data_IF_353215554044
#
_entry.id   IF_353215554044
#
_cell.length_a   1.000
_cell.length_b   1.000
_cell.length_c   1.000
_cell.angle_alpha   90.00
_cell.angle_beta   90.00
_cell.angle_gamma   90.00
#
_symmetry.space_group_name_H-M   'P 1'
#
loop_
_entity.id
_entity.type
_entity.pdbx_description
1 polymer ?
#
# COMPACT_ATOMS: atom_id res chain seq x y z
N UNK A 1 -6.84 11.28 4.02
CA UNK A 1 -5.78 12.23 4.87
C UNK A 1 -6.70 12.52 6.01
N UNK A 2 -8.18 13.50 5.30
CA UNK A 2 -8.87 13.75 6.88
C UNK A 2 -8.88 12.48 7.99
N UNK A 3 -9.34 11.64 7.30
CA UNK A 3 -10.42 10.20 7.97
C UNK A 3 -8.87 9.87 8.67
N UNK A 4 -7.74 9.43 8.22
CA UNK A 4 -7.01 9.15 9.11
C UNK A 4 -6.20 9.84 10.18
N UNK A 5 -6.02 11.52 10.23
CA UNK A 5 -6.22 12.27 11.18
C UNK A 5 -7.18 12.19 12.13
N UNK A 6 -8.50 12.14 11.56
CA UNK A 6 -9.40 11.91 12.63
C UNK A 6 -9.57 10.45 13.57
N UNK A 7 -9.14 9.47 12.54
CA UNK A 7 -8.66 8.21 13.46
C UNK A 7 -7.13 8.43 14.16
N UNK A 8 -6.68 9.08 14.10
CA UNK A 8 -5.50 9.13 14.86
C UNK A 8 -5.25 10.15 15.46
N UNK A 9 -5.79 11.11 16.29
CA UNK A 9 -6.00 12.43 16.91
C UNK A 9 -4.54 12.52 18.09
N UNK A 10 -3.81 11.17 18.06
CA UNK A 10 -2.26 11.34 18.64
C UNK A 10 -1.13 11.50 18.32
N UNK A 11 -1.59 11.98 16.50
CA UNK A 11 -0.82 11.99 16.23
C UNK A 11 0.00 13.83 16.19
N UNK A 12 1.09 14.11 16.33
CA UNK A 12 1.17 15.63 16.31
C UNK A 12 1.17 16.65 15.35
N UNK A 13 0.85 17.96 15.85
CA UNK A 13 -0.06 19.06 15.19
C UNK A 13 1.01 18.96 13.81
N UNK A 14 2.18 19.07 14.22
CA UNK A 14 3.17 19.45 12.76
C UNK A 14 3.40 18.21 12.14
N UNK A 15 2.58 17.28 12.30
CA UNK A 15 2.85 16.00 11.08
C UNK A 15 2.29 16.42 9.86
N UNK A 16 3.44 16.06 9.05
CA UNK A 16 3.56 16.23 8.07
C UNK A 16 3.40 14.91 6.87
N UNK A 17 2.93 14.76 5.61
CA UNK A 17 2.70 13.57 4.81
C UNK A 17 3.52 14.21 3.01
N UNK A 18 4.56 13.12 3.44
CA UNK A 18 4.56 12.87 1.89
C UNK A 18 3.99 12.09 0.73
N UNK A 19 3.89 12.79 0.07
CA UNK A 19 2.98 11.79 -1.48
C UNK A 19 4.06 11.77 -2.27
N UNK A 20 3.90 10.27 -2.62
CA UNK A 20 4.95 10.01 -3.43
C UNK A 20 4.76 9.94 -5.00
N UNK A 21 3.58 10.33 -5.43
CA UNK A 21 2.95 10.90 -6.79
C UNK A 21 3.48 12.15 -7.18
N UNK A 22 3.96 13.11 -6.09
CA UNK A 22 3.97 14.49 -6.24
C UNK A 22 5.52 14.41 -6.42
N UNK A 23 6.23 13.38 -5.68
CA UNK A 23 7.61 14.03 -5.56
C UNK A 23 8.75 12.85 -5.78
N UNK A 24 7.99 11.78 -6.68
CA UNK A 24 8.73 10.74 -7.64
C UNK A 24 8.27 11.41 -9.21
N UNK A 25 9.88 12.35 -9.46
CA UNK A 25 8.74 12.41 -10.95
C UNK A 25 9.25 11.26 -12.04
N UNK A 26 8.12 10.42 -12.68
CA UNK A 26 7.72 9.19 -13.53
C UNK A 26 8.26 10.32 -15.27
N UNK A 27 9.11 10.41 -15.59
CA UNK A 27 9.93 11.21 -16.67
C UNK A 27 11.17 11.35 -17.36
N UNK A 28 11.49 11.53 -18.63
CA UNK A 28 12.14 10.88 -19.52
C UNK A 28 13.40 10.01 -19.02
N UNK A 29 14.51 10.55 -18.19
CA UNK A 29 15.61 10.29 -18.05
C UNK A 29 15.31 9.16 -16.40
N UNK A 30 16.15 8.14 -16.57
CA UNK A 30 15.36 7.30 -15.02
C UNK A 30 16.30 7.90 -13.63
N UNK A 31 15.14 8.33 -13.27
CA UNK A 31 15.40 9.68 -12.32
C UNK A 31 15.98 8.46 -10.83
N UNK A 32 17.35 9.00 -10.41
CA UNK A 32 17.92 8.91 -8.93
C UNK A 32 16.36 8.58 -8.21
N UNK A 33 15.47 9.13 -8.05
CA UNK A 33 14.47 8.58 -7.58
C UNK A 33 13.93 7.81 -7.51
N UNK A 34 13.70 6.84 -8.28
CA UNK A 34 12.77 5.33 -8.79
C UNK A 34 14.22 4.73 -7.69
N UNK A 35 15.57 4.74 -7.72
CA UNK A 35 16.51 4.08 -6.99
C UNK A 35 16.41 3.98 -5.55
N UNK A 36 15.87 5.09 -5.00
CA UNK A 36 16.11 5.82 -3.54
C UNK A 36 14.76 5.54 -3.14
N UNK A 37 13.38 5.35 -3.73
CA UNK A 37 12.48 5.20 -2.74
C UNK A 37 11.87 4.74 -1.81
N UNK A 38 12.79 3.41 -2.33
CA UNK A 38 12.92 2.68 -0.77
C UNK A 38 13.70 3.02 0.61
N UNK A 39 14.96 3.74 -0.20
CA UNK A 39 15.75 4.50 0.85
C UNK A 39 14.37 5.26 1.72
N UNK A 40 13.53 6.37 1.26
CA UNK A 40 12.72 7.22 2.11
C UNK A 40 11.53 6.46 2.30
N UNK A 41 11.34 5.67 1.66
CA UNK A 41 9.80 4.80 2.30
C UNK A 41 10.26 4.24 3.72
N UNK A 42 11.63 3.93 4.09
CA UNK A 42 12.44 3.31 5.22
C UNK A 42 12.88 4.26 6.10
N UNK A 43 13.16 5.22 5.63
CA UNK A 43 13.32 6.98 5.98
C UNK A 43 12.21 7.12 6.87
N UNK A 44 11.13 7.12 6.40
CA UNK A 44 9.61 7.87 6.94
C UNK A 44 9.24 6.98 8.29
N UNK A 45 9.16 5.54 7.66
CA UNK A 45 8.85 4.78 8.55
C UNK A 45 7.51 4.63 9.14
N UNK A 46 7.12 5.05 8.29
CA UNK A 46 4.98 5.17 8.16
C UNK A 46 4.78 5.24 6.62
N UNK A 47 3.69 3.93 6.54
CA UNK A 47 3.12 4.23 4.90
C UNK A 47 1.50 4.23 4.90
N UNK A 48 0.89 5.02 4.38
CA UNK A 48 -0.31 5.27 4.71
C UNK A 48 -1.17 5.06 3.32
N UNK A 49 -1.52 3.77 3.06
CA UNK A 49 -2.42 3.43 1.76
C UNK A 49 -3.75 4.10 1.90
N UNK A 50 -3.79 4.84 0.85
CA UNK A 50 -5.21 5.31 0.50
C UNK A 50 -5.60 4.48 -0.73
N UNK A 51 -6.91 3.71 -0.47
CA UNK A 51 -7.33 2.50 -1.40
C UNK A 51 -8.24 3.00 -2.63
N UNK A 52 -8.01 4.62 -2.92
CA UNK A 52 -9.21 4.91 -3.56
C UNK A 52 -8.58 5.93 -4.49
N UNK A 53 -8.25 5.53 -6.03
CA UNK A 53 -8.48 4.44 -6.58
C UNK A 53 -7.53 3.46 -6.19
N UNK A 54 -8.28 2.08 -6.82
CA UNK A 54 -7.04 0.81 -6.75
C UNK A 54 -5.42 1.13 -7.01
N UNK A 55 -4.98 1.59 -6.11
CA UNK A 55 -3.37 1.65 -5.67
C UNK A 55 -2.67 0.29 -6.13
N UNK A 56 -2.74 -0.62 -6.08
CA UNK A 56 -2.06 -1.89 -6.38
C UNK A 56 -1.94 -2.67 -7.33
N UNK A 57 -2.64 -1.99 -8.79
CA UNK A 57 -1.83 -2.35 -9.80
C UNK A 57 -0.67 -1.20 -10.09
N UNK A 58 -0.03 -0.59 -9.63
CA UNK A 58 1.18 0.36 -9.65
C UNK A 58 2.37 -0.50 -9.14
N UNK A 59 3.02 -0.69 -10.07
CA UNK A 59 4.30 -0.91 -9.34
C UNK A 59 5.63 -0.09 -8.54
N UNK A 60 5.48 1.18 -8.79
CA UNK A 60 5.81 2.35 -7.76
C UNK A 60 4.86 1.93 -6.26
N UNK A 61 3.69 1.55 -5.65
CA UNK A 61 3.09 1.62 -4.87
C UNK A 61 3.17 0.05 -4.56
N UNK A 62 3.88 -0.94 -5.13
CA UNK A 62 4.25 -2.57 -4.61
C UNK A 62 5.85 -1.99 -4.15
N UNK A 63 6.35 -1.36 -4.93
CA UNK A 63 7.96 -0.95 -3.56
C UNK A 63 7.70 -0.52 -2.46
N UNK A 64 6.95 0.37 -2.31
CA UNK A 64 6.54 1.33 -1.11
C UNK A 64 6.33 0.13 -0.29
N UNK A 65 5.33 -0.41 -0.64
CA UNK A 65 4.42 -1.11 0.44
C UNK A 65 5.52 -2.77 0.83
N UNK A 66 6.06 -3.38 -0.47
CA UNK A 66 7.42 -3.92 0.05
C UNK A 66 8.44 -3.43 1.05
N UNK A 67 8.85 -1.72 1.03
CA UNK A 67 9.81 -1.36 1.56
C UNK A 67 9.23 -1.16 3.05
N UNK A 68 8.04 -1.05 3.21
CA UNK A 68 7.85 -0.79 4.34
C UNK A 68 7.28 -1.78 5.10
N UNK A 69 6.96 -2.90 4.77
CA UNK A 69 7.03 -4.60 5.28
C UNK A 69 8.45 -4.84 5.56
N UNK A 70 9.04 -4.78 4.77
CA UNK A 70 10.64 -5.38 4.86
C UNK A 70 11.79 -4.36 6.32
N UNK A 71 11.29 -3.04 6.27
CA UNK A 71 11.55 -2.35 7.27
C UNK A 71 11.21 -1.91 8.42
N UNK A 72 10.08 -3.02 8.74
CA UNK A 72 9.29 -2.83 9.33
C UNK A 72 8.48 -1.47 9.87
N UNK A 73 8.21 -0.59 9.00
CA UNK A 73 7.51 0.44 9.24
C UNK A 73 6.16 0.40 9.38
N UNK A 74 5.34 1.22 10.29
CA UNK A 74 3.91 1.61 10.54
C UNK A 74 3.24 1.04 8.82
N UNK A 75 2.25 0.94 9.13
CA UNK A 75 1.32 0.45 7.79
C UNK A 75 -0.12 0.69 7.91
N UNK A 76 -0.78 1.80 7.75
CA UNK A 76 -1.82 1.93 7.84
C UNK A 76 -3.22 2.09 6.54
N UNK A 77 -3.65 1.14 6.25
CA UNK A 77 -4.59 1.26 5.13
C UNK A 77 -6.38 2.45 5.27
N UNK A 78 -6.23 3.40 4.47
CA UNK A 78 -7.52 4.49 4.58
C UNK A 78 -8.55 4.43 4.05
N UNK A 79 -9.57 3.70 3.67
CA UNK A 79 -10.72 4.02 3.05
C UNK A 79 -11.51 4.79 2.88
N UNK A 80 -12.33 5.84 1.92
CA UNK A 80 -13.72 6.07 2.21
C UNK A 80 -14.72 5.98 2.81
N UNK A 81 -15.23 6.95 3.19
CA UNK A 81 -16.69 6.60 4.34
C UNK A 81 -17.32 5.65 3.12
N UNK A 82 -17.60 5.72 1.89
CA UNK A 82 -18.41 4.92 0.65
C UNK A 82 -17.36 3.57 0.83
N UNK A 83 -16.32 3.15 0.87
CA UNK A 83 -15.43 2.37 0.94
C UNK A 83 -15.84 1.50 2.00
N UNK A 84 -15.64 2.50 3.13
CA UNK A 84 -15.59 1.99 4.52
C UNK A 84 -17.35 0.89 4.48
N UNK A 85 -18.39 1.34 4.49
CA UNK A 85 -19.25 0.99 4.24
C UNK A 85 -19.30 0.00 3.43
N UNK A 86 -18.71 -0.12 1.98
CA UNK A 86 -19.30 -1.30 1.27
C UNK A 86 -18.17 -2.40 1.44
N UNK A 87 -17.12 -2.16 2.34
CA UNK A 87 -16.35 -3.08 3.01
C UNK A 87 -17.47 -3.91 4.05
N UNK A 88 -17.85 -3.28 4.90
CA UNK A 88 -18.24 -3.95 5.95
C UNK A 88 -19.80 -4.12 5.35
N UNK A 89 -20.27 -4.13 4.75
CA UNK A 89 -21.37 -4.75 4.18
C UNK A 89 -20.84 -6.43 3.46
N UNK A 90 -19.41 -6.13 2.58
CA UNK A 90 -19.17 -7.33 2.24
C UNK A 90 -18.30 -8.13 3.44
N UNK A 91 -18.04 -7.65 3.83
CA UNK A 91 -17.58 -8.67 5.08
C UNK A 91 -18.95 -10.18 5.64
N UNK A 92 -20.07 -9.52 5.57
CA UNK A 92 -20.96 -10.24 5.78
C UNK A 92 -21.79 -10.70 4.75
N UNK A 93 -22.03 -10.30 3.77
CA UNK A 93 -22.74 -10.88 2.80
C UNK A 93 -21.92 -11.71 0.95
N UNK A 94 -20.45 -11.17 1.35
CA UNK A 94 -19.55 -11.48 0.46
C UNK A 94 -18.17 -11.29 0.92
N UNK A 95 -17.94 -11.94 1.88
CA UNK A 95 -16.46 -12.41 1.91
C UNK A 95 -15.13 -12.53 1.29
N UNK A 96 -15.93 -13.56 -0.09
CA UNK A 96 -15.68 -14.14 -1.07
C UNK A 96 -15.13 -13.05 -1.92
N UNK A 97 -15.57 -11.94 -2.07
CA UNK A 97 -15.27 -11.01 -2.93
C UNK A 97 -13.77 -9.93 -2.87
N UNK A 98 -14.02 -10.00 -1.36
CA UNK A 98 -12.85 -8.94 -0.44
C UNK A 98 -11.49 -10.14 -0.89
N UNK A 99 -11.29 -11.45 -0.68
CA UNK A 99 -10.31 -12.53 -1.05
C UNK A 99 -9.91 -12.41 -2.20
N UNK A 100 -10.94 -12.48 -3.10
CA UNK A 100 -10.63 -12.14 -4.43
C UNK A 100 -10.07 -11.12 -4.93
N UNK A 101 -10.15 -9.53 -4.51
CA UNK A 101 -9.50 -8.68 -4.98
C UNK A 101 -7.97 -8.65 -4.01
N UNK A 102 -7.94 -8.81 -2.90
CA UNK A 102 -6.96 -9.42 -2.66
C UNK A 102 -5.62 -10.33 -3.01
N UNK A 103 -6.68 -11.25 -3.36
CA UNK A 103 -5.14 -12.16 -4.49
C UNK A 103 -5.05 -12.23 -5.43
N UNK A 104 -5.63 -11.00 -6.42
CA UNK A 104 -5.66 -9.76 -7.47
C UNK A 104 -3.97 -9.27 -7.49
N UNK A 105 -3.74 -9.33 -6.46
CA UNK A 105 -2.52 -8.40 -6.00
C UNK A 105 -1.16 -9.21 -6.52
N UNK A 106 -0.85 -8.81 -7.44
CA UNK A 106 0.69 -9.80 -7.96
C UNK A 106 1.84 -8.60 -8.33
N UNK A 107 2.91 -8.42 -7.50
CA UNK A 107 4.28 -7.78 -8.24
C UNK A 107 4.35 -7.67 -9.50
N UNK A 108 3.98 -9.54 -9.88
CA UNK A 108 5.29 -9.35 -11.66
C UNK A 108 4.01 -9.07 -12.24
N UNK A 109 2.65 -8.57 -12.25
CA UNK A 109 1.87 -7.92 -12.90
C UNK A 109 1.99 -6.09 -12.62
N UNK A 110 2.59 -5.97 -11.70
CA UNK A 110 2.43 -4.57 -11.41
C UNK A 110 2.51 -3.95 -12.34
N UNK A 111 2.35 -2.66 -13.15
CA UNK A 111 2.59 -1.58 -13.95
C UNK A 111 3.11 -0.14 -13.67
N UNK A 112 4.20 0.69 -14.48
CA UNK A 112 3.91 1.58 -14.14
C UNK A 112 3.81 2.43 -15.95
N UNK A 113 4.06 3.19 -16.34
CA UNK A 113 3.93 4.38 -17.88
C UNK A 113 5.10 4.14 -18.52
N UNK A 114 6.43 3.90 -17.96
CA UNK A 114 7.47 3.45 -18.86
C UNK A 114 8.21 1.82 -18.02
N UNK A 115 8.32 0.87 -19.20
CA UNK A 115 8.77 -0.40 -19.08
C UNK A 115 9.78 -0.11 -18.18
N UNK A 116 10.75 0.24 -18.54
CA UNK A 116 12.22 0.07 -18.23
C UNK A 116 12.42 0.99 -16.25
N UNK A 117 11.39 1.36 -16.01
CA UNK A 117 11.01 1.46 -14.83
C UNK A 117 10.42 0.44 -13.97
N UNK A 118 9.13 0.01 -14.75
CA UNK A 118 8.50 -1.46 -14.26
C UNK A 118 9.50 -2.71 -14.24
N UNK A 119 10.77 -2.60 -15.17
CA UNK A 119 11.92 -3.88 -14.85
C UNK A 119 12.43 -3.91 -14.07
N UNK A 120 13.05 -2.08 -13.47
CA UNK A 120 13.76 -1.95 -12.35
C UNK A 120 13.38 -2.55 -11.29
N UNK A 121 12.07 -2.32 -10.75
CA UNK A 121 11.07 -2.24 -9.64
C UNK A 121 11.23 -3.36 -9.55
N UNK A 122 10.68 -4.73 -10.76
CA UNK A 122 10.44 -5.77 -10.57
C UNK A 122 11.81 -6.39 -10.15
N UNK A 123 12.78 -6.21 -10.72
CA UNK A 123 13.80 -7.00 -10.86
C UNK A 123 14.69 -6.78 -9.52
N UNK A 124 14.53 -5.29 -9.08
CA UNK A 124 15.24 -5.16 -7.17
C UNK A 124 14.22 -6.04 -6.03
N UNK A 125 12.99 -5.61 -6.75
CA UNK A 125 11.83 -6.71 -5.77
C UNK A 125 12.13 -8.43 -5.47
N UNK A 126 13.14 -9.12 -7.10
CA UNK A 126 13.57 -10.17 -7.21
C UNK A 126 15.09 -10.64 -6.79
N UNK A 127 15.95 -9.51 -6.73
CA UNK A 127 17.34 -9.51 -6.18
C UNK A 127 17.42 -9.82 -4.95
N UNK A 128 16.32 -10.10 -4.20
CA UNK A 128 16.31 -10.57 -2.07
C UNK A 128 16.10 -11.96 -2.09
N UNK A 129 14.77 -12.05 -1.77
CA UNK A 129 13.95 -12.98 -1.69
C UNK A 129 13.82 -13.53 -2.40
N UNK A 130 13.26 -13.10 -3.42
CA UNK A 130 12.50 -13.26 -4.84
C UNK A 130 10.89 -12.56 -5.03
N UNK A 131 10.67 -13.11 -6.30
CA UNK A 131 9.73 -12.23 -6.40
C UNK A 131 7.99 -13.22 -5.46
N UNK A 132 8.13 -14.53 -5.69
CA UNK A 132 7.15 -14.99 -4.58
C UNK A 132 6.87 -14.55 -2.92
N UNK A 133 8.20 -14.40 -2.37
CA UNK A 133 8.38 -14.06 -0.95
C UNK A 133 7.96 -12.79 -0.97
N UNK A 134 8.31 -11.41 -2.25
CA UNK A 134 8.17 -9.68 -2.09
C UNK A 134 6.36 -10.10 -2.57
N UNK A 135 5.75 -10.78 -2.78
CA UNK A 135 4.50 -11.13 -3.22
C UNK A 135 3.48 -10.94 -2.08
N UNK A 136 4.11 -12.29 -1.14
CA UNK A 136 3.86 -12.75 -0.06
C UNK A 136 3.78 -11.49 1.03
N UNK A 137 4.64 -10.68 1.37
CA UNK A 137 5.25 -10.01 2.60
C UNK A 137 4.31 -8.63 2.17
N UNK A 138 3.84 -8.56 0.34
CA UNK A 138 2.98 -6.87 0.45
C UNK A 138 1.60 -7.35 0.44
N UNK A 139 1.26 -8.68 0.33
CA UNK A 139 -0.33 -9.58 0.38
C UNK A 139 -0.69 -9.65 1.99
N UNK A 140 0.43 -10.23 2.54
CA UNK A 140 0.19 -10.21 3.93
C UNK A 140 -0.32 -8.87 4.76
N UNK A 141 1.12 -8.17 4.42
CA UNK A 141 0.91 -6.77 5.00
C UNK A 141 -0.85 -6.23 4.76
N UNK A 142 -1.36 -6.26 3.20
CA UNK A 142 -3.48 -5.78 3.36
C UNK A 142 -4.02 -6.87 3.70
N UNK A 143 -3.34 -8.10 3.93
CA UNK A 143 -4.58 -8.77 4.55
C UNK A 143 -4.22 -8.39 6.27
N UNK A 144 -3.38 -8.07 7.19
CA UNK A 144 -3.55 -7.85 8.28
C UNK A 144 -4.15 -6.23 8.57
N UNK A 145 -3.52 -5.48 7.64
CA UNK A 145 -4.79 -3.65 7.48
C UNK A 145 -5.92 -4.47 7.47
N UNK A 146 -6.31 -5.33 6.74
CA UNK A 146 -7.75 -5.18 6.22
C UNK A 146 -8.32 -6.05 7.55
N UNK A 147 -7.75 -7.14 7.82
CA UNK A 147 -8.46 -7.71 8.95
C UNK A 147 -8.66 -7.15 10.27
N UNK A 148 -7.45 -6.14 10.48
CA UNK A 148 -7.59 -4.90 11.60
C UNK A 148 -8.65 -4.14 11.42
N UNK A 149 -9.39 -3.56 9.91
CA UNK A 149 -10.42 -2.68 9.30
C UNK A 149 -11.66 -3.94 10.12
N UNK A 150 -11.68 -4.77 9.83
CA UNK A 150 -12.69 -6.14 9.77
C UNK A 150 -13.15 -6.19 11.09
N UNK A 151 -12.07 -6.20 11.79
CA UNK A 151 -12.16 -6.19 13.88
C UNK A 151 -12.76 -4.77 14.01
N UNK A 152 -12.20 -4.44 13.57
CA UNK A 152 -13.25 -2.52 14.39
C UNK A 152 -13.84 -2.48 13.81
N UNK A 153 -14.42 -3.22 12.39
CA UNK A 153 -16.10 -2.71 11.76
C UNK A 153 -16.76 -3.73 12.81
N UNK A 154 -16.58 -5.42 13.14
CA UNK A 154 -16.95 -6.40 13.86
C UNK A 154 -17.61 -5.87 15.23
N UNK A 155 -16.84 -4.94 15.59
CA UNK A 155 -16.68 -4.24 17.08
C UNK A 155 -17.82 -3.12 17.35
N UNK A 156 -17.78 -2.57 16.12
CA UNK A 156 -19.19 -1.43 15.95
C UNK A 156 -20.85 -2.45 16.15
N UNK A 157 -20.77 -3.19 15.66
CA UNK A 157 -22.16 -4.11 14.97
C UNK A 157 -23.12 -4.36 16.18
N UNK A 158 -24.31 -4.04 16.73
CA UNK A 158 -25.25 -4.37 17.75
C UNK A 158 -24.94 -6.06 18.15
#
# INVERSE_FOLDING_TARGET
LQQYLAQNPELPHDTCFWVSDFVIRQGAERGADVDRLGECVCAVGHTVLLMEPWPLCRAYCIKELFHTQASGARFAMVMTAKQQRTFEQALLDDFRSIMMNLSSVDVRTAKCRKEEEQEAIVRELGEGVGLAEGNKAVVGLLWDALAAQGQAALARLP
#
